data_IF_679056776915
#
_entry.id   IF_679056776915
#
_cell.length_a   1.000
_cell.length_b   1.000
_cell.length_c   1.000
_cell.angle_alpha   90.00
_cell.angle_beta   90.00
_cell.angle_gamma   90.00
#
_symmetry.space_group_name_H-M   'P 1'
#
loop_
_entity.id
_entity.type
_entity.pdbx_description
1 polymer ?
#
# COMPACT_ATOMS: atom_id res chain seq x y z
N UNK A 1 2.42 5.06 -9.08
CA UNK A 1 2.06 6.34 -8.79
C UNK A 1 2.19 6.67 -7.55
N UNK A 2 1.87 6.41 -6.31
CA UNK A 2 2.05 5.96 -5.32
C UNK A 2 4.00 6.50 -5.17
N UNK A 3 4.33 5.16 -5.19
CA UNK A 3 6.24 5.47 -5.19
C UNK A 3 6.75 6.80 -5.90
N UNK A 4 5.65 7.22 -6.68
CA UNK A 4 5.92 8.65 -7.39
C UNK A 4 6.55 9.86 -7.12
N UNK A 5 5.16 9.78 -6.26
CA UNK A 5 4.72 11.29 -5.73
C UNK A 5 5.12 11.23 -4.24
N UNK A 6 5.31 10.08 -3.56
CA UNK A 6 5.96 10.14 -2.39
C UNK A 6 7.57 10.00 -2.09
N UNK A 7 8.51 9.69 -3.57
CA UNK A 7 9.96 10.00 -3.76
C UNK A 7 9.86 11.31 -3.95
N UNK A 8 11.25 11.57 -3.08
CA UNK A 8 11.51 13.19 -3.14
C UNK A 8 12.57 13.39 -4.77
N UNK A 9 13.30 14.04 -4.86
CA UNK A 9 13.46 14.60 -6.18
C UNK A 9 14.50 13.05 -6.85
N UNK A 10 15.63 12.50 -5.81
CA UNK A 10 16.02 11.59 -6.33
C UNK A 10 15.33 10.06 -6.44
N UNK A 11 14.97 9.44 -7.43
CA UNK A 11 14.85 7.83 -7.84
C UNK A 11 15.58 7.10 -7.74
N UNK A 12 15.15 6.09 -6.73
CA UNK A 12 16.35 5.00 -6.96
C UNK A 12 16.65 4.36 -8.13
N UNK A 13 18.21 3.90 -8.74
CA UNK A 13 18.34 3.44 -9.51
C UNK A 13 17.99 2.10 -10.03
N UNK A 14 17.91 1.27 -8.85
CA UNK A 14 18.14 -0.07 -8.78
C UNK A 14 16.32 -0.40 -8.39
N UNK A 15 15.11 0.01 -8.67
CA UNK A 15 13.74 0.06 -8.59
C UNK A 15 13.67 -1.24 -9.69
N UNK A 16 12.65 -1.86 -8.71
CA UNK A 16 12.28 -3.25 -9.60
C UNK A 16 10.99 -3.04 -9.01
N UNK A 17 9.96 -3.72 -10.32
CA UNK A 17 8.87 -4.59 -10.70
C UNK A 17 8.42 -5.58 -9.90
N UNK A 18 7.63 -5.59 -8.79
CA UNK A 18 7.28 -6.91 -8.21
C UNK A 18 5.94 -6.92 -7.88
N UNK A 19 5.48 -8.62 -8.19
CA UNK A 19 3.99 -8.92 -8.56
C UNK A 19 4.17 -9.44 -7.25
N UNK A 20 2.85 -9.47 -6.36
CA UNK A 20 2.44 -10.31 -5.70
C UNK A 20 1.37 -11.30 -5.37
N UNK A 21 1.47 -12.65 -5.24
CA UNK A 21 0.39 -13.79 -5.35
C UNK A 21 -0.46 -13.59 -4.02
N UNK A 22 -1.32 -13.31 -4.02
CA UNK A 22 -2.01 -13.38 -2.65
C UNK A 22 -3.43 -14.59 -2.06
N UNK A 23 -3.50 -15.05 -1.30
CA UNK A 23 -4.57 -15.86 -0.93
C UNK A 23 -5.63 -15.40 -1.44
N UNK A 24 -6.32 -16.38 -2.16
CA UNK A 24 -7.23 -16.47 -2.47
C UNK A 24 -8.72 -16.72 -1.54
N UNK A 25 -8.49 -16.04 -0.69
CA UNK A 25 -9.59 -15.81 0.79
C UNK A 25 -10.27 -14.45 1.10
N UNK A 26 -11.41 -14.33 0.40
CA UNK A 26 -12.03 -13.29 0.75
C UNK A 26 -12.45 -12.68 2.34
N UNK A 27 -11.99 -13.75 2.98
CA UNK A 27 -12.59 -14.05 4.43
C UNK A 27 -10.90 -13.18 5.14
N UNK A 28 -9.91 -13.34 4.03
CA UNK A 28 -8.52 -12.72 4.61
C UNK A 28 -8.42 -11.34 4.74
N UNK A 29 -9.30 -10.55 4.19
CA UNK A 29 -9.47 -8.58 3.45
C UNK A 29 -10.04 -8.09 4.55
N UNK A 30 -9.93 -6.98 4.67
CA UNK A 30 -10.97 -6.36 5.26
C UNK A 30 -10.81 -4.72 4.34
N UNK A 31 -11.65 -4.00 4.21
CA UNK A 31 -11.93 -2.96 3.56
C UNK A 31 -11.71 -1.54 4.08
N UNK A 32 -11.75 -0.65 4.47
CA UNK A 32 -11.63 0.40 4.95
C UNK A 32 -12.25 1.37 3.73
N UNK A 33 -13.66 2.10 4.29
CA UNK A 33 -14.36 2.91 3.46
C UNK A 33 -13.91 4.33 3.32
N UNK A 34 -13.54 5.04 3.05
CA UNK A 34 -12.64 6.87 2.75
C UNK A 34 -13.51 7.33 4.22
N UNK A 35 -14.98 7.18 3.87
CA UNK A 35 -15.93 8.11 5.21
C UNK A 35 -15.60 7.45 6.36
N UNK A 36 -15.25 6.27 6.40
CA UNK A 36 -14.86 5.82 8.00
C UNK A 36 -13.76 6.14 8.84
N UNK A 37 -13.09 6.83 8.28
CA UNK A 37 -11.48 7.40 8.67
C UNK A 37 -11.46 9.15 8.54
N UNK A 38 -12.04 10.25 9.31
CA UNK A 38 -12.07 11.23 8.94
C UNK A 38 -10.41 11.99 8.84
N UNK A 39 -10.00 12.55 8.21
CA UNK A 39 -8.71 13.39 8.05
C UNK A 39 -7.56 12.29 8.10
N UNK A 40 -7.49 10.98 7.00
CA UNK A 40 -6.69 10.16 6.80
C UNK A 40 -5.50 10.53 5.55
N UNK A 41 -6.31 11.28 4.71
CA UNK A 41 -5.87 11.17 3.31
C UNK A 41 -5.18 13.28 3.58
N UNK A 42 -4.89 13.65 4.83
CA UNK A 42 -4.20 15.27 5.27
C UNK A 42 -3.21 15.14 4.16
N UNK A 43 -3.03 16.43 3.60
CA UNK A 43 -2.00 16.78 2.81
C UNK A 43 -0.10 16.18 3.85
N UNK A 44 -0.21 17.05 5.09
CA UNK A 44 0.51 16.81 5.85
C UNK A 44 -0.09 15.79 6.56
N UNK A 45 0.44 14.55 6.70
CA UNK A 45 0.39 13.35 7.13
C UNK A 45 0.02 13.03 9.27
N UNK A 46 -1.22 13.41 9.10
CA UNK A 46 -1.20 13.23 11.06
C UNK A 46 -1.30 11.50 11.38
N UNK A 47 -1.42 11.74 12.72
CA UNK A 47 -1.35 10.23 13.37
C UNK A 47 -2.81 9.23 12.91
N UNK A 48 -3.46 10.13 12.68
CA UNK A 48 -4.49 8.67 12.26
C UNK A 48 -4.86 7.82 11.00
N UNK A 49 -3.93 7.73 10.51
CA UNK A 49 -3.79 6.75 9.63
C UNK A 49 -2.58 5.90 9.69
N UNK A 50 -1.37 6.59 10.42
CA UNK A 50 -0.62 5.76 11.21
C UNK A 50 -1.02 4.98 12.42
N UNK A 51 -2.16 5.55 13.26
CA UNK A 51 -2.44 4.94 14.15
C UNK A 51 -3.25 4.09 13.85
N UNK A 52 -4.35 3.97 13.31
CA UNK A 52 -5.60 3.15 12.63
C UNK A 52 -4.64 2.18 12.12
N UNK A 53 -3.41 2.48 11.15
CA UNK A 53 -2.74 0.98 10.68
C UNK A 53 -1.99 0.07 11.81
N UNK A 54 -1.03 1.00 12.43
CA UNK A 54 -0.76 0.29 13.61
C UNK A 54 -1.57 -0.78 14.43
N UNK A 55 -2.91 -0.52 15.01
CA UNK A 55 -3.71 -1.27 15.74
C UNK A 55 -4.23 -2.29 14.39
N UNK A 56 -4.60 -1.87 13.20
CA UNK A 56 -4.41 -3.04 12.23
C UNK A 56 -3.67 -4.12 12.01
N UNK A 57 -2.28 -4.41 11.97
CA UNK A 57 -1.06 -4.87 12.22
C UNK A 57 -1.12 -5.51 13.64
N UNK A 58 -0.84 -4.96 14.50
CA UNK A 58 -1.52 -5.38 15.78
C UNK A 58 -1.86 -6.59 15.89
N UNK A 59 -3.46 -5.93 15.90
CA UNK A 59 -4.68 -7.15 16.13
C UNK A 59 -4.72 -8.69 15.27
N UNK A 60 -3.68 -8.77 14.57
CA UNK A 60 -3.66 -9.99 13.82
C UNK A 60 -4.71 -10.15 13.24
N UNK A 61 -5.52 -9.62 13.06
CA UNK A 61 -7.19 -9.75 12.62
C UNK A 61 -7.65 -10.42 11.38
N UNK A 62 -6.56 -9.92 10.31
CA UNK A 62 -6.67 -10.15 8.63
C UNK A 62 -5.20 -9.96 8.64
N UNK A 63 -5.56 -11.13 7.14
CA UNK A 63 -3.65 -10.67 6.29
C UNK A 63 -4.38 -9.55 5.54
N UNK A 64 -4.54 -8.77 5.07
CA UNK A 64 -4.66 -7.51 4.35
C UNK A 64 -6.17 -6.80 4.97
N UNK A 65 -5.20 -4.71 4.73
CA UNK A 65 -6.36 -4.13 4.66
C UNK A 65 -6.43 -3.00 3.42
N UNK A 66 -7.69 -2.83 2.83
CA UNK A 66 -7.75 -2.54 1.70
C UNK A 66 -8.26 -1.25 1.80
N UNK A 67 -7.46 -0.05 1.69
CA UNK A 67 -7.51 1.26 1.44
C UNK A 67 -7.83 1.99 0.54
N UNK A 68 -8.53 3.35 0.77
CA UNK A 68 -8.40 3.76 -0.38
C UNK A 68 -6.70 4.65 -0.69
N UNK A 69 -6.54 5.36 -2.08
CA UNK A 69 -5.52 5.99 -2.40
C UNK A 69 -5.78 7.20 -2.00
N UNK A 70 -4.93 7.93 -1.49
CA UNK A 70 -4.66 9.41 -1.27
C UNK A 70 -4.32 10.51 -2.62
N UNK A 71 -4.00 9.37 -3.18
CA UNK A 71 -3.42 10.09 -4.84
C UNK A 71 -4.58 9.97 -5.95
N UNK A 72 -5.12 8.80 -5.97
CA UNK A 72 -6.11 8.54 -7.00
C UNK A 72 -7.25 8.02 -6.22
N UNK A 73 -8.59 8.89 -6.26
CA UNK A 73 -9.91 8.74 -5.33
C UNK A 73 -10.38 6.87 -5.72
N UNK A 74 -10.19 6.64 -6.84
CA UNK A 74 -10.71 5.43 -7.60
C UNK A 74 -9.83 3.78 -7.31
N UNK A 75 -8.70 4.62 -7.00
CA UNK A 75 -7.86 3.29 -6.51
C UNK A 75 -7.97 2.93 -5.28
N UNK A 76 -6.95 1.63 -4.90
CA UNK A 76 -7.22 1.62 -3.73
C UNK A 76 -5.57 0.69 -3.26
N UNK A 77 -5.15 0.58 -2.40
CA UNK A 77 -4.18 0.12 -1.78
C UNK A 77 -3.75 -1.05 -1.11
N UNK A 78 -3.51 -1.63 -0.58
CA UNK A 78 -4.07 -2.97 0.50
C UNK A 78 -2.35 -3.37 1.03
N UNK A 79 -2.15 -3.18 2.47
CA UNK A 79 -1.68 -3.04 3.20
C UNK A 79 -1.55 -4.53 3.92
N UNK A 80 -0.40 -5.36 3.65
CA UNK A 80 -0.86 -7.01 4.05
C UNK A 80 0.42 -6.80 5.55
N UNK A 81 -0.23 -7.59 6.56
CA UNK A 81 0.16 -7.45 7.56
C UNK A 81 1.10 -9.20 8.24
N UNK A 82 2.31 -8.49 8.12
CA UNK A 82 3.54 -9.89 7.87
C UNK A 82 3.19 -10.80 9.56
N UNK A 83 2.45 -9.88 10.06
CA UNK A 83 2.44 -11.16 11.52
C UNK A 83 1.33 -11.95 11.46
N UNK A 84 0.51 -11.88 10.73
CA UNK A 84 -0.78 -12.55 10.32
C UNK A 84 -0.55 -14.08 9.78
N UNK A 85 -0.69 -14.98 10.28
CA UNK A 85 -0.52 -17.02 10.25
C UNK A 85 -0.32 -16.72 8.26
N UNK A 86 -1.48 -16.36 7.78
CA UNK A 86 -1.70 -16.97 6.42
C UNK A 86 -0.45 -15.55 5.38
N UNK A 87 0.00 -15.07 6.12
CA UNK A 87 1.23 -14.31 5.34
C UNK A 87 2.26 -15.29 4.82
N UNK A 88 2.42 -16.31 5.53
CA UNK A 88 3.34 -17.47 4.67
C UNK A 88 2.86 -18.03 3.22
N UNK A 89 1.54 -17.81 2.94
CA UNK A 89 0.90 -17.80 1.51
C UNK A 89 1.60 -17.30 0.43
N UNK A 90 1.79 -15.92 0.73
CA UNK A 90 1.88 -14.81 0.50
C UNK A 90 3.32 -14.59 -0.61
N UNK A 91 2.83 -14.96 -1.81
CA UNK A 91 3.94 -15.50 -2.53
C UNK A 91 4.76 -13.65 -3.43
N UNK A 92 6.31 -13.48 -3.62
CA UNK A 92 6.71 -12.78 -4.13
C UNK A 92 7.81 -13.25 -4.98
N UNK A 93 7.65 -12.34 -6.65
CA UNK A 93 8.27 -12.16 -7.75
C UNK A 93 8.99 -11.04 -7.93
N UNK A 94 9.81 -11.26 -8.58
CA UNK A 94 10.59 -9.85 -9.08
C UNK A 94 10.44 -10.22 -10.65
N UNK A 95 9.71 -9.42 -11.46
CA UNK A 95 8.98 -9.33 -12.46
C UNK A 95 9.87 -8.80 -13.59
N UNK A 96 10.71 -7.52 -13.13
CA UNK A 96 11.83 -6.92 -14.41
C UNK A 96 12.19 -5.78 -13.24
N UNK A 97 13.34 -5.28 -14.05
CA UNK A 97 13.56 -3.58 -13.72
C UNK A 97 12.48 -2.82 -14.05
N UNK A 98 12.56 -1.71 -13.17
CA UNK A 98 11.70 -0.71 -13.35
C UNK A 98 11.83 0.74 -13.52
N UNK A 99 11.23 1.20 -14.49
CA UNK A 99 12.14 2.68 -14.65
C UNK A 99 10.89 3.58 -14.63
N UNK A 100 10.61 4.38 -13.96
CA UNK A 100 10.04 5.56 -14.50
C UNK A 100 9.93 6.11 -15.80
N UNK A 101 9.04 6.89 -16.22
CA UNK A 101 8.87 7.13 -17.68
C UNK A 101 9.28 8.67 -17.50
N UNK A 102 10.66 8.98 -18.47
CA UNK A 102 10.98 10.15 -17.55
C UNK A 102 10.22 11.93 -18.02
N UNK A 103 9.06 11.39 -18.94
CA UNK A 103 7.79 12.55 -18.96
C UNK A 103 6.95 12.87 -17.79
N UNK A 104 6.81 11.29 -16.63
CA UNK A 104 6.35 11.64 -15.90
C UNK A 104 6.69 12.67 -14.77
N UNK A 105 7.98 13.48 -14.56
CA UNK A 105 8.73 14.44 -14.00
C UNK A 105 9.06 15.65 -15.15
N UNK A 106 8.10 16.76 -15.24
CA UNK A 106 8.55 17.78 -15.43
C UNK A 106 9.44 18.42 -14.63
N UNK A 107 10.99 18.80 -15.35
CA UNK A 107 12.13 19.52 -14.25
C UNK A 107 11.39 20.57 -13.85
#
# INVERSE_FOLDING_TARGET
MEKLVHTGSVLPVDLVLVELSLPDDPGGYETLDAGALPGWDALMPGSVSADYGTDFLRSGRKLGLVVPSAIIPEARNVILNPLHPAFADVGMTVVRPFLYDPRLRVI
#
